data_IF_679931854233
#
_entry.id   IF_679931854233
#
_cell.length_a   1.000
_cell.length_b   1.000
_cell.length_c   1.000
_cell.angle_alpha   90.00
_cell.angle_beta   90.00
_cell.angle_gamma   90.00
#
_symmetry.space_group_name_H-M   'P 1'
#
loop_
_entity.id
_entity.type
_entity.pdbx_description
1 polymer ?
#
# COMPACT_ATOMS: atom_id res chain seq x y z
N UNK A 1 1.90 12.01 3.35
CA UNK A 1 1.78 10.01 3.17
C UNK A 1 0.13 10.00 3.63
N UNK A 2 -0.26 10.43 4.74
CA UNK A 2 -1.68 10.29 5.72
C UNK A 2 -2.67 10.90 4.96
N UNK A 3 -2.42 11.93 4.27
CA UNK A 3 -3.40 12.69 3.17
C UNK A 3 -3.48 12.03 2.07
N UNK A 4 -2.83 11.15 1.53
CA UNK A 4 -3.19 10.23 0.24
C UNK A 4 -3.98 9.26 0.55
N UNK A 5 -3.52 8.76 1.57
CA UNK A 5 -3.86 7.39 2.04
C UNK A 5 -5.35 7.37 2.71
N UNK A 6 -5.62 8.71 2.95
CA UNK A 6 -6.90 9.69 3.77
C UNK A 6 -7.62 9.30 2.47
N UNK A 7 -7.56 9.99 1.43
CA UNK A 7 -8.44 10.03 0.35
C UNK A 7 -8.51 8.99 -0.31
N UNK A 8 -7.48 7.99 -0.51
CA UNK A 8 -7.69 6.41 -0.76
C UNK A 8 -8.87 5.53 -0.07
N UNK A 9 -8.30 5.83 0.85
CA UNK A 9 -9.55 5.71 2.68
C UNK A 9 -10.86 5.58 2.17
N UNK A 10 -11.05 7.09 1.93
CA UNK A 10 -12.67 8.14 2.26
C UNK A 10 -12.83 7.86 0.74
N UNK A 11 -12.29 7.44 -0.76
CA UNK A 11 -12.57 6.86 -1.47
C UNK A 11 -13.46 5.34 -1.65
N UNK A 12 -12.26 4.63 -0.86
CA UNK A 12 -12.68 3.16 -1.12
C UNK A 12 -13.63 3.22 0.00
N UNK A 13 -14.27 3.97 1.30
CA UNK A 13 -15.58 3.42 1.93
C UNK A 13 -16.82 4.40 1.05
N UNK A 14 -16.64 5.25 0.07
CA UNK A 14 -17.63 5.72 -0.55
C UNK A 14 -18.12 4.84 -1.58
N UNK A 15 -17.48 4.25 -2.17
CA UNK A 15 -17.61 3.03 -3.41
C UNK A 15 -18.00 1.89 -2.85
N UNK A 16 -17.23 1.14 -1.27
CA UNK A 16 -17.21 0.07 -0.99
C UNK A 16 -18.73 -0.26 0.08
N UNK A 17 -18.72 0.95 0.77
CA UNK A 17 -19.94 1.22 2.08
C UNK A 17 -19.26 1.05 3.42
N UNK A 18 -17.90 0.02 3.60
CA UNK A 18 -16.93 -0.48 4.47
C UNK A 18 -16.43 0.44 5.34
N UNK A 19 -16.04 0.66 6.64
CA UNK A 19 -15.09 1.01 7.31
C UNK A 19 -13.72 0.36 6.74
N UNK A 20 -13.25 0.84 5.78
CA UNK A 20 -11.57 0.33 5.34
C UNK A 20 -10.80 0.78 6.41
N UNK A 21 -9.88 -0.37 6.90
CA UNK A 21 -9.05 -0.58 8.82
C UNK A 21 -7.86 0.37 8.01
N UNK A 22 -7.46 1.31 8.92
CA UNK A 22 -6.60 2.19 8.54
C UNK A 22 -5.45 1.36 8.00
N UNK A 23 -4.20 1.95 7.17
CA UNK A 23 -3.11 0.93 6.60
C UNK A 23 -1.77 0.90 7.50
N UNK A 24 -2.04 2.01 8.37
CA UNK A 24 -0.73 1.82 9.58
C UNK A 24 -1.16 1.77 10.61
N UNK A 25 -0.61 1.17 11.73
CA UNK A 25 -1.17 1.37 13.04
C UNK A 25 0.27 1.49 13.82
N UNK A 26 0.56 2.53 13.78
CA UNK A 26 1.47 3.04 15.06
C UNK A 26 2.97 2.25 14.73
N UNK A 27 3.55 2.01 13.38
CA UNK A 27 4.77 1.53 13.27
C UNK A 27 5.63 1.61 14.11
N UNK A 28 6.17 2.65 14.65
CA UNK A 28 7.27 3.36 15.68
C UNK A 28 7.53 2.68 16.86
N UNK A 29 5.76 1.97 17.27
CA UNK A 29 6.14 1.26 18.69
C UNK A 29 6.15 -0.41 18.20
N UNK A 30 6.57 -0.88 16.98
CA UNK A 30 6.53 -2.27 16.49
C UNK A 30 7.72 -2.77 17.46
N UNK A 31 7.06 -3.94 18.75
CA UNK A 31 8.59 -4.42 19.09
C UNK A 31 9.09 -5.57 18.44
N UNK A 32 9.56 -5.89 17.56
CA UNK A 32 9.47 -7.15 16.36
C UNK A 32 9.08 -7.16 15.18
N UNK A 33 10.45 -7.38 13.99
CA UNK A 33 9.94 -7.20 12.75
C UNK A 33 8.41 -8.04 12.12
N UNK A 34 8.44 -8.94 12.79
CA UNK A 34 6.88 -9.52 12.70
C UNK A 34 5.90 -8.66 13.01
N UNK A 35 6.02 -8.03 14.56
CA UNK A 35 4.77 -7.12 14.31
C UNK A 35 4.74 -6.06 13.71
N UNK A 36 6.15 -5.14 13.44
CA UNK A 36 5.94 -4.18 12.56
C UNK A 36 5.31 -4.74 10.78
N UNK A 37 6.01 -5.98 10.33
CA UNK A 37 5.13 -6.29 8.86
C UNK A 37 3.56 -6.77 9.11
N UNK A 38 3.77 -7.77 10.29
CA UNK A 38 2.48 -8.10 10.72
C UNK A 38 0.95 -7.31 10.55
N UNK A 39 1.15 -6.44 11.51
CA UNK A 39 0.34 -6.01 12.69
C UNK A 39 0.62 -4.38 12.35
N UNK A 40 1.30 -3.93 11.92
CA UNK A 40 1.46 -1.91 12.18
C UNK A 40 2.01 -1.62 10.73
N UNK A 41 2.18 -2.07 9.97
CA UNK A 41 2.73 -1.78 8.46
C UNK A 41 2.08 -2.14 7.51
N UNK A 42 1.18 -1.99 6.90
CA UNK A 42 0.32 -1.78 5.30
C UNK A 42 -0.67 -3.08 5.49
N UNK A 43 -1.19 -2.80 6.60
CA UNK A 43 -2.25 -4.13 7.78
C UNK A 43 -3.51 -4.26 5.93
N UNK A 44 -3.77 -3.78 5.22
CA UNK A 44 -4.57 -4.04 4.14
C UNK A 44 -3.84 -4.82 2.98
N UNK A 45 -2.30 -4.44 2.81
CA UNK A 45 -1.57 -5.40 1.97
C UNK A 45 -0.72 -6.32 2.66
N UNK A 46 -0.72 -6.50 3.91
CA UNK A 46 -0.79 -7.78 4.38
C UNK A 46 -1.67 -8.69 4.85
N UNK A 47 -2.66 -8.41 5.21
CA UNK A 47 -4.49 -9.11 5.44
C UNK A 47 -4.52 -9.37 3.57
N UNK A 48 -4.08 -8.85 2.41
CA UNK A 48 -4.50 -9.23 1.24
C UNK A 48 -3.43 -10.10 0.73
N UNK A 49 -2.31 -10.41 0.95
CA UNK A 49 -0.90 -11.05 1.34
C UNK A 49 -1.62 -12.52 1.79
N UNK A 50 -1.69 -12.28 2.79
CA UNK A 50 -1.91 -13.30 4.06
C UNK A 50 -3.17 -14.22 3.05
N UNK A 51 -3.99 -13.78 2.78
CA UNK A 51 -5.18 -14.40 2.36
C UNK A 51 -4.75 -15.15 0.51
N UNK A 52 -3.96 -14.52 -0.17
CA UNK A 52 -3.67 -14.75 -1.23
C UNK A 52 -2.79 -15.66 -1.74
N UNK A 53 -1.66 -15.35 -0.97
CA UNK A 53 -0.45 -16.44 -0.65
C UNK A 53 -0.57 -16.75 0.84
N UNK A 54 -0.11 -16.47 1.58
CA UNK A 54 0.32 -17.37 2.77
C UNK A 54 -0.43 -18.30 3.13
N UNK A 55 -1.78 -18.00 3.41
CA UNK A 55 -2.72 -19.42 3.61
C UNK A 55 -2.64 -19.91 2.78
N UNK A 56 -2.62 -20.11 1.25
CA UNK A 56 -3.00 -20.89 0.44
C UNK A 56 -1.50 -21.57 0.50
N UNK A 57 -0.49 -21.31 0.49
CA UNK A 57 1.15 -21.54 0.46
C UNK A 57 1.18 -22.44 2.23
N UNK A 58 0.89 -21.93 2.93
CA UNK A 58 0.59 -22.76 3.85
C UNK A 58 0.16 -24.36 4.44
N UNK A 59 -1.57 -24.34 3.75
CA UNK A 59 -2.23 -25.19 3.30
C UNK A 59 -1.23 -26.56 1.99
N UNK A 60 -1.05 -26.03 1.32
CA UNK A 60 -0.12 -26.62 0.47
C UNK A 60 0.70 -27.12 1.10
N UNK A 61 1.89 -26.54 1.51
CA UNK A 61 3.35 -26.89 2.21
C UNK A 61 2.87 -27.95 3.30
N UNK A 62 2.04 -27.73 3.96
CA UNK A 62 1.97 -28.60 5.72
C UNK A 62 1.53 -29.95 5.09
N UNK A 63 0.79 -30.13 3.54
CA UNK A 63 0.41 -31.20 3.56
C UNK A 63 1.68 -32.39 2.66
N UNK A 64 3.14 -31.33 1.91
CA UNK A 64 3.87 -32.02 1.21
C UNK A 64 5.23 -32.02 2.30
N UNK A 65 5.77 -31.01 2.71
CA UNK A 65 7.09 -30.70 3.29
C UNK A 65 6.76 -30.81 5.19
N UNK A 66 5.56 -31.05 5.56
CA UNK A 66 5.12 -30.84 7.25
C UNK A 66 4.85 -30.17 7.79
N UNK A 67 4.09 -29.60 9.14
CA UNK A 67 3.63 -28.57 10.01
C UNK A 67 4.83 -27.55 10.47
N UNK A 68 6.00 -28.13 10.55
CA UNK A 68 6.63 -27.34 11.05
C UNK A 68 7.69 -26.34 10.01
N UNK A 69 7.94 -26.86 9.14
CA UNK A 69 8.28 -25.73 7.80
C UNK A 69 7.81 -25.18 6.98
N UNK A 70 6.01 -25.62 6.91
CA UNK A 70 5.02 -24.63 6.16
C UNK A 70 5.17 -23.62 6.20
N UNK A 71 5.21 -22.96 7.75
CA UNK A 71 5.06 -21.62 7.99
C UNK A 71 5.79 -20.54 7.22
N UNK A 72 6.92 -21.15 7.70
CA UNK A 72 8.49 -20.55 6.94
C UNK A 72 8.46 -20.17 5.61
N UNK A 73 7.87 -21.66 4.91
CA UNK A 73 7.96 -21.35 3.18
C UNK A 73 6.72 -20.53 2.74
N UNK A 74 5.66 -20.65 3.49
CA UNK A 74 4.90 -19.74 3.35
C UNK A 74 5.06 -18.21 3.69
N UNK A 75 5.83 -17.75 4.59
CA UNK A 75 6.30 -16.40 4.77
C UNK A 75 7.02 -15.78 3.90
N UNK A 76 8.69 -17.00 3.56
CA UNK A 76 9.00 -16.62 2.43
C UNK A 76 8.16 -16.02 1.04
N UNK A 77 7.58 -17.10 0.96
CA UNK A 77 6.98 -16.91 -0.50
C UNK A 77 6.40 -15.56 -0.52
N UNK A 78 5.57 -15.23 0.56
CA UNK A 78 4.33 -14.21 0.48
C UNK A 78 5.72 -12.92 0.05
N UNK A 79 7.06 -12.88 1.68
CA UNK A 79 7.51 -11.69 0.51
C UNK A 79 8.55 -11.41 -0.61
N UNK A 80 8.33 -12.68 -1.43
CA UNK A 80 8.70 -12.91 -2.69
C UNK A 80 7.44 -12.35 -3.85
N UNK A 81 6.52 -12.91 -3.58
CA UNK A 81 5.26 -12.17 -4.34
C UNK A 81 5.13 -10.77 -3.81
N UNK A 82 5.20 -10.17 -2.55
CA UNK A 82 5.51 -8.87 -2.48
C UNK A 82 6.40 -8.05 -3.13
N UNK A 83 8.06 -8.60 -3.37
CA UNK A 83 9.03 -8.17 -3.87
C UNK A 83 8.66 -7.85 -5.08
N UNK A 84 7.90 -8.86 -6.04
CA UNK A 84 7.94 -9.06 -7.48
C UNK A 84 6.75 -7.61 -7.37
N UNK A 85 5.79 -7.94 -6.95
CA UNK A 85 4.64 -6.88 -7.29
C UNK A 85 5.32 -5.33 -7.09
N UNK A 86 6.12 -5.17 -5.87
CA UNK A 86 6.98 -3.99 -5.98
C UNK A 86 7.71 -3.39 -6.90
N UNK A 87 8.41 -4.34 -7.73
CA UNK A 87 9.02 -4.08 -8.75
C UNK A 87 8.25 -3.74 -10.11
N UNK A 88 6.84 -4.84 -10.36
CA UNK A 88 6.20 -4.41 -11.08
C UNK A 88 5.39 -3.24 -11.29
N UNK A 89 4.88 -2.54 -10.22
CA UNK A 89 4.76 -1.33 -9.70
C UNK A 89 5.78 0.40 -10.00
N UNK A 90 7.25 0.03 -9.72
CA UNK A 90 8.17 0.71 -9.98
C UNK A 90 8.46 -0.03 -11.39
N UNK A 91 8.34 -0.42 -12.35
CA UNK A 91 8.82 -0.55 -13.29
C UNK A 91 7.33 0.15 -13.64
N UNK A 92 6.09 0.12 -13.92
CA UNK A 92 5.02 0.94 -14.70
C UNK A 92 4.99 2.16 -14.43
N UNK A 93 5.47 2.90 -13.16
CA UNK A 93 5.49 4.40 -12.72
C UNK A 93 7.15 4.90 -13.30
N UNK A 94 7.78 4.26 -13.08
CA UNK A 94 9.42 4.54 -13.76
C UNK A 94 9.75 4.22 -15.04
N UNK A 95 9.29 3.65 -15.94
CA UNK A 95 9.23 2.79 -17.52
C UNK A 95 10.80 2.44 -17.16
N UNK A 96 11.53 2.15 -16.42
CA UNK A 96 13.17 1.46 -16.67
C UNK A 96 12.90 0.18 -16.08
N UNK A 97 13.31 -0.29 -16.57
CA UNK A 97 14.66 -2.18 -16.16
C UNK A 97 14.54 -1.90 -14.62
N UNK A 98 13.55 -2.86 -14.30
CA UNK A 98 13.98 -2.85 -12.15
C UNK A 98 15.57 -3.33 -11.61
N UNK A 99 16.46 -2.59 -11.55
CA UNK A 99 17.70 -3.17 -10.48
C UNK A 99 17.56 -4.35 -9.64
N UNK A 100 16.75 -4.41 -9.22
CA UNK A 100 16.15 -5.42 -8.19
C UNK A 100 16.50 -5.12 -6.47
N UNK A 101 16.95 -4.20 -6.75
CA UNK A 101 17.30 -3.53 -5.44
C UNK A 101 16.10 -3.53 -4.31
N UNK A 102 14.78 -3.25 -4.76
CA UNK A 102 13.59 -3.50 -3.94
C UNK A 102 13.50 -4.95 -3.64
N UNK A 103 13.99 -5.86 -4.88
CA UNK A 103 13.81 -7.59 -4.25
C UNK A 103 14.32 -7.73 -3.57
N UNK A 104 15.67 -7.19 -3.50
CA UNK A 104 16.77 -7.38 -2.34
C UNK A 104 16.30 -6.92 -0.95
N UNK A 105 15.63 -5.69 -0.69
CA UNK A 105 15.17 -5.23 0.71
C UNK A 105 13.80 -6.42 0.93
N UNK A 106 13.08 -6.31 -0.04
CA UNK A 106 12.39 -7.55 0.60
C UNK A 106 12.56 -9.22 1.31
N UNK A 107 13.46 -9.55 0.65
CA UNK A 107 14.45 -10.50 0.72
C UNK A 107 14.95 -10.47 1.80
N UNK A 108 16.17 -9.87 2.39
CA UNK A 108 16.42 -9.71 3.81
C UNK A 108 15.08 -9.53 4.77
N UNK A 109 14.42 -8.66 4.34
CA UNK A 109 13.57 -8.28 5.69
C UNK A 109 12.75 -9.77 5.90
N UNK A 110 12.35 -10.40 4.85
CA UNK A 110 11.98 -11.90 5.09
C UNK A 110 12.71 -12.86 5.80
N UNK A 111 14.15 -12.95 5.46
CA UNK A 111 14.70 -13.73 5.85
C UNK A 111 15.05 -13.33 7.29
N UNK A 112 15.61 -11.98 7.66
CA UNK A 112 15.61 -11.64 8.81
C UNK A 112 14.40 -11.93 10.20
N UNK A 113 13.18 -11.75 9.29
CA UNK A 113 11.85 -12.59 9.91
C UNK A 113 11.54 -13.88 10.71
N UNK A 114 12.55 -14.68 9.23
CA UNK A 114 12.35 -16.46 9.87
C UNK A 114 13.21 -16.33 10.88
N UNK A 115 14.89 -15.81 10.63
CA UNK A 115 15.62 -15.99 11.89
C UNK A 115 14.84 -15.57 13.21
N UNK A 116 14.63 -14.73 13.04
CA UNK A 116 13.71 -13.74 14.35
C UNK A 116 12.78 -15.07 14.95
N UNK A 117 12.22 -15.52 14.11
CA UNK A 117 11.01 -16.16 14.47
C UNK A 117 11.51 -17.93 15.02
N UNK A 118 12.34 -18.00 14.32
CA UNK A 118 13.64 -19.44 14.78
C UNK A 118 14.42 -19.42 16.26
N UNK A 119 14.79 -18.19 16.10
CA UNK A 119 15.20 -17.69 17.59
C UNK A 119 14.33 -17.34 18.26
N UNK A 120 13.01 -16.83 18.44
CA UNK A 120 12.03 -17.13 19.68
C UNK A 120 11.93 -18.53 19.58
N UNK A 121 11.74 -18.95 18.83
CA UNK A 121 11.24 -20.30 19.25
C UNK A 121 12.04 -21.47 19.81
N UNK A 122 13.71 -21.10 19.37
CA UNK A 122 14.66 -22.35 20.19
C UNK A 122 15.29 -21.37 21.11
N UNK A 123 15.30 -20.37 21.24
CA UNK A 123 15.56 -19.45 22.49
C UNK A 123 13.96 -18.79 23.50
N UNK A 124 14.23 -19.82 24.32
CA UNK A 124 12.88 -19.59 25.25
C UNK A 124 13.18 -18.39 26.35
N UNK A 125 13.67 -17.72 25.68
CA UNK A 125 13.92 -15.88 26.26
C UNK A 125 12.98 -15.28 26.45
N UNK A 126 12.79 -15.23 28.01
CA UNK A 126 11.80 -13.91 28.29
C UNK A 126 12.65 -12.97 28.92
N UNK A 127 13.17 -12.56 27.87
CA UNK A 127 14.27 -11.14 27.88
C UNK A 127 12.98 -10.09 27.04
N UNK A 128 12.21 -9.32 28.27
CA UNK A 128 11.21 -8.32 28.14
C UNK A 128 12.23 -7.14 27.33
N UNK A 129 12.62 -7.24 26.19
CA UNK A 129 13.29 -5.80 25.61
C UNK A 129 12.15 -5.07 25.68
N UNK A 130 12.70 -3.86 26.38
CA UNK A 130 11.63 -2.99 26.74
C UNK A 130 11.06 -2.46 25.21
N UNK A 131 9.88 -2.01 24.83
CA UNK A 131 9.62 -1.96 23.28
C UNK A 131 9.98 -0.50 22.91
N UNK A 132 9.85 0.17 23.93
CA UNK A 132 10.84 1.45 23.67
C UNK A 132 12.28 1.50 22.82
N UNK A 133 13.04 0.29 22.92
CA UNK A 133 14.22 0.43 22.38
C UNK A 133 13.98 -0.22 21.18
N UNK A 134 13.05 -1.65 21.38
CA UNK A 134 13.14 -2.48 20.27
C UNK A 134 12.36 -1.89 18.89
N UNK A 135 11.43 -0.38 18.83
CA UNK A 135 10.50 0.36 18.21
C UNK A 135 11.26 1.10 17.24
N UNK A 136 12.18 1.85 18.10
CA UNK A 136 13.15 2.53 17.04
C UNK A 136 14.27 1.72 16.03
N UNK A 137 14.77 0.77 16.58
CA UNK A 137 15.75 -0.04 16.21
C UNK A 137 14.82 -0.95 15.19
N UNK A 138 13.90 -1.47 15.04
CA UNK A 138 13.60 -2.09 14.15
C UNK A 138 12.97 -1.32 12.86
N UNK A 139 12.24 -0.13 13.19
CA UNK A 139 12.25 1.17 12.34
C UNK A 139 13.29 1.98 11.61
N UNK A 140 14.50 2.17 12.30
CA UNK A 140 15.67 2.56 12.04
C UNK A 140 15.97 1.47 11.33
N UNK A 141 16.29 0.34 11.56
CA UNK A 141 17.06 -0.85 10.97
C UNK A 141 16.11 -0.70 9.00
N UNK A 142 15.00 -0.53 9.09
CA UNK A 142 13.82 -0.28 8.51
C UNK A 142 13.92 0.80 7.16
N UNK A 143 14.28 1.54 7.75
CA UNK A 143 14.35 3.11 7.51
C UNK A 143 15.58 2.80 6.25
N UNK A 144 16.57 2.35 7.03
CA UNK A 144 18.20 2.20 6.80
C UNK A 144 18.46 0.88 5.95
N UNK A 145 17.74 0.40 5.71
CA UNK A 145 17.67 -0.27 4.33
C UNK A 145 17.03 0.09 3.31
N UNK A 146 15.96 0.49 3.00
CA UNK A 146 14.78 1.10 2.46
C UNK A 146 15.96 2.44 1.87
N UNK A 147 16.49 3.49 2.80
CA UNK A 147 17.38 4.47 2.09
C UNK A 147 18.85 3.77 1.50
N UNK A 148 19.12 2.52 1.56
CA UNK A 148 20.37 2.15 1.01
C UNK A 148 19.88 1.21 -0.42
N UNK A 149 18.54 0.64 -0.34
CA UNK A 149 18.49 -0.02 -1.34
C UNK A 149 17.13 0.40 -2.24
N UNK A 150 16.37 1.03 -1.88
CA UNK A 150 15.43 1.10 -2.61
C UNK A 150 15.61 2.81 -3.16
N UNK A 151 15.63 3.74 -2.09
CA UNK A 151 15.75 5.04 -2.67
C UNK A 151 16.82 5.47 -3.72
N UNK A 152 17.98 5.18 -3.71
CA UNK A 152 18.77 5.53 -5.27
C UNK A 152 18.14 4.89 -6.57
N UNK A 153 17.15 3.78 -6.54
CA UNK A 153 16.50 3.52 -7.51
C UNK A 153 15.33 4.56 -7.73
N UNK A 154 14.68 5.30 -6.81
CA UNK A 154 13.24 5.62 -6.67
C UNK A 154 14.10 7.32 -7.59
N UNK A 155 15.23 7.93 -6.58
CA UNK A 155 15.71 9.08 -7.07
C UNK A 155 16.03 9.22 -8.91
N UNK A 156 16.91 7.98 -9.09
CA UNK A 156 16.93 7.91 -10.47
C UNK A 156 16.27 7.69 -11.92
N UNK A 157 14.84 7.43 -11.38
CA UNK A 157 13.99 7.15 -12.00
C UNK A 157 13.15 8.18 -12.22
N UNK A 158 13.36 9.39 -11.25
CA UNK A 158 12.32 10.73 -11.25
C UNK A 158 10.72 9.84 -10.94
N UNK A 159 10.58 9.46 -10.03
CA UNK A 159 9.01 8.57 -10.12
C UNK A 159 8.13 9.83 -9.12
N UNK A 160 8.71 10.03 -8.72
CA UNK A 160 8.68 11.56 -7.84
C UNK A 160 7.92 13.19 -8.64
N UNK A 161 9.20 13.22 -9.60
CA UNK A 161 8.25 14.42 -10.32
C UNK A 161 7.48 13.63 -11.28
N UNK A 162 7.54 12.66 -11.82
CA UNK A 162 6.54 12.23 -12.83
C UNK A 162 5.34 11.56 -12.18
N UNK A 163 5.09 10.82 -11.31
CA UNK A 163 3.89 10.70 -10.15
C UNK A 163 3.20 11.63 -9.90
N UNK A 164 3.87 13.13 -9.38
CA UNK A 164 3.00 14.28 -9.13
C UNK A 164 2.49 15.22 -10.48
N UNK A 165 3.56 14.92 -11.89
CA UNK A 165 2.97 15.32 -12.85
C UNK A 165 1.41 14.46 -13.27
N UNK A 166 1.80 13.00 -13.28
CA UNK A 166 0.32 12.44 -13.59
C UNK A 166 -0.63 12.52 -12.51
N UNK A 167 -0.52 13.09 -11.21
CA UNK A 167 -1.18 13.16 -10.51
C UNK A 167 -2.13 14.31 -11.16
N UNK A 168 -1.11 15.35 -11.47
CA UNK A 168 -1.61 17.04 -11.80
C UNK A 168 -2.81 16.56 -12.66
N UNK A 169 -2.59 15.48 -13.83
CA UNK A 169 -2.86 15.95 -15.10
C UNK A 169 -4.30 15.03 -14.74
N UNK A 170 -4.44 14.25 -13.61
CA UNK A 170 -6.28 13.72 -13.39
C UNK A 170 -7.05 14.42 -12.56
N UNK A 171 -6.12 15.36 -11.69
CA UNK A 171 -7.02 16.70 -11.30
C UNK A 171 -7.20 17.68 -12.17
N UNK A 172 -6.11 18.17 -12.86
CA UNK A 172 -6.77 19.60 -14.23
C UNK A 172 -7.65 18.18 -14.82
N UNK A 173 -7.93 17.45 -15.41
CA UNK A 173 -9.10 16.05 -15.69
C UNK A 173 -10.28 16.86 -15.23
N UNK A 174 -10.58 15.98 -14.18
CA UNK A 174 -11.42 16.38 -12.86
C UNK A 174 -11.59 18.00 -12.81
N UNK A 175 -10.99 19.16 -13.01
CA UNK A 175 -11.42 20.31 -12.73
C UNK A 175 -12.18 20.67 -14.72
N UNK A 176 -11.43 20.10 -15.02
CA UNK A 176 -12.00 20.68 -16.26
C UNK A 176 -13.50 19.96 -16.99
N UNK A 177 -13.40 18.48 -16.42
CA UNK A 177 -15.04 17.57 -16.46
C UNK A 177 -15.58 18.14 -15.35
N UNK A 178 -15.77 18.82 -14.16
CA UNK A 178 -15.99 19.32 -13.12
C UNK A 178 -17.12 20.93 -14.04
N UNK A 179 -16.17 21.89 -14.50
CA UNK A 179 -16.19 23.33 -15.04
C UNK A 179 -17.47 22.40 -16.15
N UNK A 180 -16.88 21.58 -17.08
CA UNK A 180 -18.24 20.92 -18.19
C UNK A 180 -18.86 21.02 -17.74
N UNK A 181 -19.57 19.72 -16.60
CA UNK A 181 -20.41 19.92 -15.90
C UNK A 181 -21.23 20.99 -15.58
N UNK A 182 -20.57 21.85 -14.57
CA UNK A 182 -21.31 23.43 -14.39
C UNK A 182 -22.05 24.14 -15.42
N UNK A 183 -21.06 24.11 -16.59
CA UNK A 183 -21.59 24.81 -17.99
C UNK A 183 -22.61 24.26 -17.97
N UNK A 184 -22.67 23.16 -18.47
CA UNK A 184 -23.70 22.05 -19.51
C UNK A 184 -25.32 22.55 -18.19
N UNK A 185 -24.48 22.11 -17.34
CA UNK A 185 -26.00 22.32 -16.03
C UNK A 185 -26.72 23.97 -15.86
N UNK A 186 -25.79 24.87 -15.97
CA UNK A 186 -26.20 26.11 -16.35
C UNK A 186 -26.73 26.34 -17.57
N UNK A 187 -26.45 25.76 -18.64
CA UNK A 187 -27.11 25.81 -20.32
C UNK A 187 -28.04 25.14 -20.39
N UNK A 188 -28.50 23.99 -19.46
CA UNK A 188 -29.45 23.75 -19.50
C UNK A 188 -30.85 23.94 -19.07
N UNK A 189 -30.79 24.70 -17.53
CA UNK A 189 -31.29 25.37 -16.80
C UNK A 189 -31.75 26.78 -17.72
N UNK A 190 -30.77 27.25 -18.27
CA UNK A 190 -30.90 28.04 -18.54
C UNK A 190 -32.07 28.51 -20.16
N UNK A 191 -31.58 27.02 -20.93
CA UNK A 191 -33.38 27.03 -21.79
C UNK A 191 -33.86 26.37 -21.39
N UNK A 192 -34.54 25.48 -20.48
CA UNK A 192 -35.43 25.33 -19.64
C UNK A 192 -36.42 26.12 -19.41
N UNK A 193 -35.42 27.38 -18.69
CA UNK A 193 -36.05 28.88 -17.89
C UNK A 193 -36.29 29.73 -19.14
N UNK A 194 -36.00 29.51 -20.35
CA UNK A 194 -36.74 30.22 -21.61
C UNK A 194 -37.50 29.85 -22.24
N UNK A 195 -37.66 28.21 -22.15
CA UNK A 195 -38.59 27.97 -22.80
C UNK A 195 -40.00 28.11 -21.79
N UNK A 196 -40.08 27.72 -20.33
CA UNK A 196 -40.70 27.97 -19.41
C UNK A 196 -41.42 29.37 -19.95
N UNK A 197 -40.17 30.50 -19.75
CA UNK A 197 -41.14 31.69 -19.48
C UNK A 197 -41.62 32.37 -20.89
N UNK A 198 -41.20 31.56 -22.59
CA UNK A 198 -42.00 31.84 -23.48
C UNK A 198 -43.37 31.15 -23.13
N UNK A 199 -43.35 29.85 -22.86
CA UNK A 199 -44.72 29.46 -22.76
C UNK A 199 -45.95 30.44 -22.02
N UNK A 200 -45.54 30.93 -20.44
CA UNK A 200 -46.10 31.22 -20.03
C UNK A 200 -46.27 32.83 -20.51
N UNK A 201 -45.91 33.44 -21.51
CA UNK A 201 -46.13 34.28 -22.39
C UNK A 201 -47.27 34.45 -23.49
N UNK A 202 -47.46 33.20 -23.94
CA UNK A 202 -48.42 32.67 -24.55
C UNK A 202 -50.06 32.41 -24.24
N UNK A 203 -50.19 32.35 -22.87
CA UNK A 203 -51.39 32.09 -22.37
C UNK A 203 -52.10 33.28 -21.46
N UNK A 204 -51.12 34.66 -21.84
CA UNK A 204 -52.35 35.98 -21.40
C UNK A 204 -52.70 36.44 -23.13
#
# INVERSE_FOLDING_TARGET
MDVMLGVVAIIGQFLLGTEVAPPFNNPYFASSLRDFWGRRWNCVSSSTLRLAVYNPVLNKASRIIGPKLAPTLALLSTFVVSALIHEIIFYYLGRVMPRWGTTLFFLIQGLCLVVENTLKTKINVKWHVPRLIMGPLVFGFIVYTFMRLVMPELLEYNVVERAIAEYAAVVDFVKDASLYWVKCGKNCWYKTWNETAYVCQQIN
#
